data_IF_768040648424
#
_entry.id   IF_768040648424
#
_cell.length_a   1.000
_cell.length_b   1.000
_cell.length_c   1.000
_cell.angle_alpha   90.00
_cell.angle_beta   90.00
_cell.angle_gamma   90.00
#
_symmetry.space_group_name_H-M   'P 1'
#
loop_
_entity.id
_entity.type
_entity.pdbx_description
1 polymer ?
#
# COMPACT_ATOMS: atom_id res chain seq x y z
N UNK A 1 -1.85 10.67 -17.23
CA UNK A 1 -2.12 9.72 -18.45
C UNK A 1 -2.72 8.92 -17.54
N UNK A 2 -4.02 8.49 -17.25
CA UNK A 2 -4.89 7.74 -16.72
C UNK A 2 -4.93 6.34 -17.05
N UNK A 3 -4.42 5.52 -16.47
CA UNK A 3 -4.94 3.82 -16.52
C UNK A 3 -6.05 3.50 -15.19
N UNK A 4 -6.21 2.05 -16.12
CA UNK A 4 -7.46 1.18 -15.20
C UNK A 4 -6.77 0.63 -14.31
N UNK A 5 -5.66 1.07 -13.31
CA UNK A 5 -4.85 0.48 -12.34
C UNK A 5 -3.52 0.24 -12.49
N UNK A 6 -2.95 -0.12 -11.22
CA UNK A 6 -1.51 -0.37 -11.40
C UNK A 6 -0.53 -0.76 -12.59
N UNK A 7 -1.17 -2.16 -12.85
CA UNK A 7 -0.90 -3.01 -13.97
C UNK A 7 -0.35 -2.57 -15.01
N UNK A 8 -1.76 -2.06 -16.02
CA UNK A 8 -1.11 -1.35 -16.93
C UNK A 8 -0.24 0.06 -16.98
N UNK A 9 -0.31 0.66 -15.41
CA UNK A 9 0.35 1.87 -15.25
C UNK A 9 1.82 1.05 -15.35
N UNK A 10 2.26 0.03 -14.65
CA UNK A 10 3.08 -0.25 -14.55
C UNK A 10 4.02 -1.21 -15.90
N UNK A 11 3.49 -1.71 -17.01
CA UNK A 11 3.69 -1.98 -17.92
C UNK A 11 4.25 -0.89 -18.85
N UNK A 12 3.31 0.27 -18.70
CA UNK A 12 3.55 1.76 -19.50
C UNK A 12 5.43 2.26 -19.20
N UNK A 13 5.32 2.23 -17.93
CA UNK A 13 6.58 2.60 -17.04
C UNK A 13 7.35 2.11 -17.76
N UNK A 14 7.46 0.39 -17.22
CA UNK A 14 8.84 -0.44 -17.81
C UNK A 14 9.12 -0.19 -19.39
N UNK A 15 8.15 -0.24 -20.20
CA UNK A 15 8.12 -0.03 -21.58
C UNK A 15 8.55 1.51 -22.02
N UNK A 16 8.86 2.44 -21.45
CA UNK A 16 9.19 3.97 -21.40
C UNK A 16 8.25 4.59 -22.09
N UNK A 17 6.95 4.02 -21.90
CA UNK A 17 6.00 4.73 -22.19
C UNK A 17 5.57 6.34 -21.66
N UNK A 18 5.60 6.14 -20.50
CA UNK A 18 5.61 7.14 -19.46
C UNK A 18 7.13 7.31 -18.67
N UNK A 19 7.24 8.63 -18.16
CA UNK A 19 8.93 8.49 -17.55
C UNK A 19 8.32 8.66 -16.22
N UNK A 20 7.45 8.49 -15.36
CA UNK A 20 7.01 8.38 -14.04
C UNK A 20 6.00 8.17 -13.60
N UNK A 21 5.66 7.99 -12.37
CA UNK A 21 4.62 8.08 -12.10
C UNK A 21 4.56 7.64 -10.56
N UNK A 22 2.92 7.56 -9.55
CA UNK A 22 3.14 7.62 -8.36
C UNK A 22 1.93 6.63 -8.44
N UNK A 23 2.32 5.19 -7.44
CA UNK A 23 0.87 4.36 -7.17
C UNK A 23 2.23 3.93 -5.70
N UNK A 24 0.46 2.43 -5.66
CA UNK A 24 0.86 2.08 -4.10
C UNK A 24 2.42 1.35 -3.98
N UNK A 25 2.82 1.49 -2.78
CA UNK A 25 4.47 0.96 -2.66
C UNK A 25 4.22 -1.17 -2.86
N UNK A 26 3.40 -1.56 -2.63
CA UNK A 26 3.07 -2.67 -2.85
C UNK A 26 3.48 -3.21 -4.10
N UNK A 27 2.76 -2.31 -4.83
CA UNK A 27 2.53 -2.62 -6.29
C UNK A 27 4.08 -2.55 -7.09
N UNK A 28 5.19 -1.78 -6.53
CA UNK A 28 6.55 -0.80 -6.57
C UNK A 28 7.54 -1.94 -6.23
N UNK A 29 7.05 -2.37 -5.03
CA UNK A 29 8.38 -2.89 -4.10
C UNK A 29 9.01 -4.01 -5.17
N UNK A 30 8.72 -4.88 -5.70
CA UNK A 30 9.45 -6.46 -6.46
C UNK A 30 9.75 -5.71 -7.85
N UNK A 31 8.95 -5.16 -8.67
CA UNK A 31 9.40 -4.17 -9.62
C UNK A 31 10.89 -3.06 -9.22
N UNK A 32 10.76 -2.49 -8.42
CA UNK A 32 12.03 -1.86 -7.97
C UNK A 32 13.39 -2.78 -7.05
N UNK A 33 12.62 -3.74 -6.54
CA UNK A 33 13.98 -5.03 -6.44
C UNK A 33 14.71 -5.47 -7.43
N UNK A 34 13.38 -5.84 -8.78
CA UNK A 34 14.29 -6.24 -9.55
C UNK A 34 15.09 -5.40 -10.73
N UNK A 35 15.09 -4.04 -10.22
CA UNK A 35 15.94 -3.26 -11.03
C UNK A 35 14.89 -3.28 -12.34
N UNK A 36 13.87 -3.38 -12.69
CA UNK A 36 12.89 -2.84 -13.46
C UNK A 36 12.62 -1.12 -13.55
N UNK A 37 12.18 -0.57 -12.39
CA UNK A 37 11.92 0.70 -11.92
C UNK A 37 12.91 1.06 -11.01
N UNK A 38 12.93 2.41 -10.83
CA UNK A 38 13.41 3.28 -9.46
C UNK A 38 13.01 4.07 -8.87
N UNK A 39 12.24 3.39 -7.37
CA UNK A 39 11.46 4.34 -6.90
C UNK A 39 12.38 5.31 -6.07
N UNK A 40 11.86 6.85 -6.16
CA UNK A 40 12.80 7.92 -5.76
C UNK A 40 12.54 8.20 -4.14
N UNK A 41 11.28 8.27 -4.07
CA UNK A 41 10.17 9.04 -2.90
C UNK A 41 9.25 8.08 -2.14
N UNK A 42 8.68 7.63 -1.27
CA UNK A 42 7.70 7.55 -0.70
C UNK A 42 6.93 8.66 0.02
N UNK A 43 5.80 9.12 0.04
CA UNK A 43 4.31 10.04 1.04
C UNK A 43 4.80 9.19 2.65
N UNK A 44 4.73 8.35 2.93
CA UNK A 44 4.58 7.72 4.13
C UNK A 44 5.55 8.74 5.40
N UNK A 45 4.82 9.11 6.53
CA UNK A 45 5.73 9.60 7.32
C UNK A 45 7.00 9.15 7.64
N UNK A 46 7.35 7.94 7.62
CA UNK A 46 9.15 7.38 8.32
C UNK A 46 8.77 6.18 6.62
N UNK A 47 10.44 6.37 6.13
CA UNK A 47 10.84 4.86 5.42
C UNK A 47 10.02 3.76 5.87
N UNK A 48 9.46 3.04 4.72
CA UNK A 48 9.03 1.76 4.67
C UNK A 48 10.15 0.69 4.90
N UNK A 49 9.87 -0.54 5.99
CA UNK A 49 10.51 -1.50 5.99
C UNK A 49 11.05 -2.24 5.21
N UNK A 50 10.12 -1.97 3.71
CA UNK A 50 10.31 -3.03 2.37
C UNK A 50 11.24 -2.69 1.77
N UNK A 51 11.51 -0.96 1.86
CA UNK A 51 12.32 0.20 0.99
C UNK A 51 13.15 0.68 1.68
N UNK A 52 13.81 0.52 2.75
CA UNK A 52 14.49 1.18 3.71
C UNK A 52 15.80 2.49 3.45
N UNK A 53 16.35 2.22 2.04
CA UNK A 53 16.74 2.96 1.46
C UNK A 53 16.42 4.29 0.32
N UNK A 54 15.16 3.87 0.48
CA UNK A 54 14.40 5.00 -0.18
C UNK A 54 13.89 5.67 0.93
N UNK A 55 14.23 7.22 0.51
CA UNK A 55 13.83 8.33 1.36
C UNK A 55 12.09 8.49 1.02
N UNK A 56 11.60 9.41 2.35
CA UNK A 56 10.15 9.99 2.33
C UNK A 56 10.47 11.29 1.40
N UNK A 57 9.37 11.82 1.43
CA UNK A 57 9.28 13.45 0.27
C UNK A 57 9.09 14.42 1.37
N UNK A 58 9.22 13.89 2.68
CA UNK A 58 9.41 14.70 3.80
C UNK A 58 11.05 14.49 4.39
N UNK A 59 11.95 13.80 4.14
CA UNK A 59 12.93 13.98 4.01
C UNK A 59 13.67 14.39 2.88
N UNK A 60 13.43 14.38 2.06
CA UNK A 60 13.34 15.41 0.52
C UNK A 60 13.18 16.93 0.86
N UNK A 61 12.84 17.19 1.63
CA UNK A 61 12.08 18.50 2.23
C UNK A 61 10.79 19.17 1.38
N UNK A 62 9.83 17.90 1.06
CA UNK A 62 8.74 18.21 0.70
C UNK A 62 7.69 18.12 1.91
N UNK A 63 7.18 19.17 2.56
CA UNK A 63 6.93 18.92 3.73
C UNK A 63 5.44 18.63 3.28
N UNK A 64 5.08 18.70 2.72
CA UNK A 64 2.94 19.03 2.15
C UNK A 64 2.45 17.73 0.88
N UNK A 65 3.97 17.01 1.29
CA UNK A 65 3.73 15.62 0.43
C UNK A 65 3.79 14.30 1.13
N UNK A 66 2.44 14.50 2.15
CA UNK A 66 2.22 13.10 3.07
C UNK A 66 1.34 12.61 2.63
N UNK A 67 0.77 11.51 2.78
CA UNK A 67 -0.55 10.20 2.70
C UNK A 67 -0.16 8.84 2.50
N UNK A 68 -0.54 8.39 2.92
CA UNK A 68 -0.99 7.40 3.56
C UNK A 68 -2.35 6.77 2.80
N UNK A 69 -2.31 5.79 2.15
CA UNK A 69 -3.25 5.05 0.99
C UNK A 69 -3.53 3.70 2.08
N UNK A 70 -4.99 3.40 2.29
CA UNK A 70 -5.27 2.64 3.06
C UNK A 70 -6.37 1.88 2.54
N UNK A 71 -6.18 0.19 2.64
CA UNK A 71 -7.03 -0.74 2.55
C UNK A 71 -8.19 -1.41 3.14
N UNK A 72 -9.41 -1.50 3.14
CA UNK A 72 -10.11 -1.32 4.15
C UNK A 72 -11.63 -2.69 3.39
N UNK A 73 -11.98 -3.04 4.34
CA UNK A 73 -13.64 -3.79 3.54
C UNK A 73 -14.66 -2.70 4.07
N UNK A 74 -15.40 -3.09 3.07
CA UNK A 74 -16.64 -2.24 2.86
C UNK A 74 -18.24 -3.35 2.88
N UNK A 75 -18.86 -2.80 3.23
CA UNK A 75 -20.22 -3.75 3.09
C UNK A 75 -21.50 -2.63 2.86
N UNK A 76 -22.80 -2.72 2.32
CA UNK A 76 -23.55 -2.63 2.13
C UNK A 76 -24.43 -1.90 2.96
N UNK A 77 -25.01 -0.50 2.50
CA UNK A 77 -26.01 -0.12 3.70
C UNK A 77 -27.24 -0.70 3.88
N UNK A 78 -27.02 -0.60 5.59
CA UNK A 78 -28.00 -2.25 6.29
C UNK A 78 -27.74 -3.15 6.07
N UNK A 79 -26.46 -3.74 5.83
CA UNK A 79 -25.82 -5.04 6.53
C UNK A 79 -26.18 -5.09 7.95
N UNK A 80 -26.43 -6.07 8.73
CA UNK A 80 -26.83 -5.71 9.95
C UNK A 80 -25.42 -6.16 10.69
N UNK A 81 -25.58 -5.70 12.09
CA UNK A 81 -24.18 -5.87 13.15
C UNK A 81 -23.89 -6.79 13.64
N UNK A 82 -24.55 -7.73 13.57
CA UNK A 82 -24.49 -9.09 13.85
C UNK A 82 -23.25 -9.60 12.70
N UNK A 83 -23.70 -8.85 11.28
CA UNK A 83 -22.66 -9.69 10.44
C UNK A 83 -21.46 -8.64 10.23
N UNK A 84 -21.71 -7.27 10.53
CA UNK A 84 -20.40 -6.52 10.61
C UNK A 84 -19.14 -7.07 11.76
N UNK A 85 -20.04 -7.41 13.15
CA UNK A 85 -19.49 -7.87 14.19
C UNK A 85 -18.36 -9.29 13.74
N UNK A 86 -19.18 -9.72 12.96
CA UNK A 86 -18.41 -11.42 12.81
C UNK A 86 -17.28 -10.97 11.47
N UNK A 87 -17.59 -10.27 10.50
CA UNK A 87 -16.53 -9.81 9.90
C UNK A 87 -15.54 -9.53 10.56
N UNK A 88 -15.41 -8.09 11.24
CA UNK A 88 -14.52 -7.45 12.02
C UNK A 88 -13.86 -8.86 12.71
N UNK A 89 -14.48 -9.53 13.51
CA UNK A 89 -13.60 -10.44 14.66
C UNK A 89 -12.55 -11.39 13.27
N UNK A 90 -13.54 -11.79 12.11
CA UNK A 90 -13.10 -12.79 11.49
C UNK A 90 -11.40 -12.57 10.55
N UNK A 91 -11.73 -10.76 10.45
CA UNK A 91 -10.40 -10.24 10.03
C UNK A 91 -9.33 -9.87 11.15
N UNK A 92 -9.75 -9.03 12.43
CA UNK A 92 -8.86 -8.59 13.22
C UNK A 92 -8.14 -10.60 13.71
N UNK A 93 -8.86 -11.24 13.55
CA UNK A 93 -7.91 -12.93 13.70
C UNK A 93 -7.11 -13.03 12.33
N UNK A 94 -7.51 -13.01 11.16
CA UNK A 94 -6.56 -12.78 10.14
C UNK A 94 -5.45 -12.39 10.70
N UNK A 95 -5.46 -10.48 10.52
CA UNK A 95 -4.32 -10.15 10.66
C UNK A 95 -3.63 -10.18 12.29
N UNK A 96 -3.86 -10.81 12.96
CA UNK A 96 -3.11 -11.51 13.62
C UNK A 96 -2.25 -12.36 13.74
N UNK A 97 -2.33 -13.36 12.35
CA UNK A 97 -1.68 -14.30 12.45
C UNK A 97 -0.29 -13.67 11.47
N UNK A 98 0.95 -14.17 11.74
CA UNK A 98 2.24 -13.80 11.77
C UNK A 98 2.54 -14.13 10.63
N UNK A 99 2.07 -15.03 9.67
CA UNK A 99 2.15 -15.57 8.50
C UNK A 99 1.75 -13.94 7.78
N UNK A 100 0.77 -13.67 7.96
CA UNK A 100 -0.39 -12.78 6.78
C UNK A 100 0.35 -11.62 7.59
N UNK A 101 0.73 -11.21 8.63
CA UNK A 101 1.82 -9.86 9.02
C UNK A 101 2.99 -10.19 8.06
N UNK A 102 3.83 -10.84 8.06
CA UNK A 102 5.11 -11.04 7.40
C UNK A 102 4.92 -10.92 5.80
N UNK A 103 3.98 -11.31 5.53
CA UNK A 103 3.80 -10.83 3.73
C UNK A 103 3.27 -9.26 3.36
N UNK A 104 2.51 -9.31 4.67
CA UNK A 104 1.85 -7.30 4.69
C UNK A 104 3.13 -6.87 4.18
N UNK A 105 4.02 -6.61 5.66
CA UNK A 105 5.22 -6.07 5.87
C UNK A 105 6.44 -6.25 4.31
N UNK A 106 6.17 -7.34 3.93
CA UNK A 106 7.40 -7.62 2.72
C UNK A 106 6.70 -6.71 1.39
N UNK A 107 5.58 -6.65 1.48
CA UNK A 107 4.65 -5.79 0.28
C UNK A 107 4.43 -4.19 0.74
N UNK A 108 5.14 -3.92 1.89
CA UNK A 108 5.54 -2.46 2.54
C UNK A 108 3.40 -2.13 2.95
N UNK A 109 3.14 -2.88 3.06
CA UNK A 109 1.86 -2.61 4.35
C UNK A 109 1.77 -3.03 5.20
N UNK A 110 1.05 -2.22 6.26
CA UNK A 110 0.95 -2.24 7.80
C UNK A 110 -0.25 -2.65 8.13
N UNK A 111 -0.22 -4.35 8.54
CA UNK A 111 -1.21 -4.16 9.50
C UNK A 111 -2.35 -3.98 10.03
N UNK A 112 -3.24 -3.37 10.28
CA UNK A 112 -4.23 -2.72 11.47
C UNK A 112 -5.38 -3.54 11.57
N UNK A 113 -5.81 -3.95 12.60
CA UNK A 113 -7.20 -4.06 13.11
C UNK A 113 -7.74 -3.01 13.16
N UNK A 114 -8.96 -2.43 12.60
CA UNK A 114 -9.94 -1.36 12.55
C UNK A 114 -10.71 -1.52 13.62
N UNK A 115 -11.37 -1.01 14.52
CA UNK A 115 -12.44 -0.39 15.43
C UNK A 115 -13.76 -0.86 14.76
N UNK A 116 -14.85 -1.38 14.99
CA UNK A 116 -16.18 -0.87 14.34
C UNK A 116 -17.18 0.25 14.87
N UNK A 117 -16.34 1.39 15.28
CA UNK A 117 -16.69 2.75 16.22
C UNK A 117 -17.11 3.50 15.12
#
# INVERSE_FOLDING_TARGET
>A
VPFNGSAPLMTALIGGQVPASVDTLADLTEMHRAGKIHVLATSGTRRSAALPDVPTFTELGYKDIEGVGRYGFIAPAGTSRATIDRLNAAVAHAIASPDLQQKFLKLGLEPQSGSVD
#
